data_IF_472864209793
#
_entry.id   IF_472864209793
#
_cell.length_a   1.000
_cell.length_b   1.000
_cell.length_c   1.000
_cell.angle_alpha   90.00
_cell.angle_beta   90.00
_cell.angle_gamma   90.00
#
_symmetry.space_group_name_H-M   'P 1'
#
loop_
_entity.id
_entity.type
_entity.pdbx_description
1 polymer ?
#
# COMPACT_ATOMS: atom_id res chain seq x y z
N UNK A 1 -21.20 -5.24 13.16
CA UNK A 1 -20.44 -4.52 13.90
C UNK A 1 -18.77 -5.21 14.12
N UNK A 2 -17.92 -4.89 13.80
CA UNK A 2 -16.74 -5.18 13.95
C UNK A 2 -17.15 -6.09 15.51
N UNK A 3 -16.57 -7.45 15.64
CA UNK A 3 -17.07 -8.36 17.14
C UNK A 3 -16.30 -8.18 17.56
N UNK A 4 -15.17 -7.30 17.99
CA UNK A 4 -13.66 -6.98 18.86
C UNK A 4 -13.66 -4.89 19.07
N UNK A 5 -15.06 -4.08 18.88
CA UNK A 5 -15.11 -3.29 19.12
C UNK A 5 -14.41 -2.44 20.71
N UNK A 6 -13.92 -1.75 21.09
CA UNK A 6 -13.69 -1.03 22.44
C UNK A 6 -14.12 0.32 22.47
N UNK A 7 -15.18 0.85 21.74
CA UNK A 7 -15.08 2.45 21.89
C UNK A 7 -15.98 2.25 20.19
N UNK A 8 -16.47 3.54 20.50
CA UNK A 8 -17.25 4.55 19.34
C UNK A 8 -16.59 5.76 19.22
N UNK A 9 -16.11 6.23 18.53
CA UNK A 9 -15.58 7.74 18.07
C UNK A 9 -16.17 8.29 16.80
N UNK A 10 -16.83 9.18 17.24
CA UNK A 10 -17.87 10.10 16.21
C UNK A 10 -16.98 11.14 15.53
N UNK A 11 -16.92 11.28 14.26
CA UNK A 11 -16.33 12.55 13.41
C UNK A 11 -17.16 13.08 13.48
N UNK A 12 -17.29 14.51 14.17
CA UNK A 12 -18.46 15.49 13.80
C UNK A 12 -17.62 16.52 13.08
N UNK A 13 -18.32 17.51 12.15
CA UNK A 13 -17.84 18.63 11.19
C UNK A 13 -18.74 19.56 12.30
N UNK A 14 -19.64 19.62 13.02
CA UNK A 14 -20.47 21.07 13.05
C UNK A 14 -21.76 21.49 12.07
N UNK A 15 -21.35 20.27 10.70
CA UNK A 15 -22.79 19.94 9.67
C UNK A 15 -24.20 19.36 9.83
N UNK A 16 -25.27 19.24 9.45
CA UNK A 16 -26.21 18.83 9.86
C UNK A 16 -25.92 17.28 10.19
N UNK A 17 -25.47 16.84 8.78
CA UNK A 17 -25.47 15.40 8.66
C UNK A 17 -24.67 14.70 10.09
N UNK A 18 -23.65 15.35 10.08
CA UNK A 18 -22.69 14.49 11.51
C UNK A 18 -23.38 14.98 12.92
N UNK A 19 -23.89 16.08 13.01
CA UNK A 19 -24.73 16.54 14.22
C UNK A 19 -25.84 15.80 14.29
N UNK A 20 -26.36 14.70 13.37
CA UNK A 20 -27.73 13.79 13.06
C UNK A 20 -27.08 12.80 13.84
N UNK A 21 -25.92 12.74 13.26
CA UNK A 21 -25.25 11.07 13.65
C UNK A 21 -25.30 11.12 15.38
N UNK A 22 -24.15 12.32 15.73
CA UNK A 22 -24.30 12.62 17.02
C UNK A 22 -25.34 12.44 18.47
N UNK A 23 -26.10 13.16 17.62
CA UNK A 23 -27.36 13.60 17.91
C UNK A 23 -27.81 11.82 18.53
N UNK A 24 -28.04 11.14 17.36
CA UNK A 24 -28.74 9.71 17.68
C UNK A 24 -27.97 8.87 18.40
N UNK A 25 -26.53 8.95 18.27
CA UNK A 25 -26.36 8.19 19.46
C UNK A 25 -26.08 8.64 20.86
N UNK A 26 -26.11 10.16 21.18
CA UNK A 26 -25.86 10.75 22.27
C UNK A 26 -27.38 10.57 23.54
N UNK A 27 -28.56 10.00 22.62
CA UNK A 27 -29.71 9.63 23.24
C UNK A 27 -29.90 8.33 24.03
N UNK A 28 -28.84 8.00 23.52
CA UNK A 28 -28.53 6.04 24.36
C UNK A 28 -27.76 6.95 25.37
N UNK A 29 -27.86 6.51 26.54
CA UNK A 29 -26.45 6.46 27.75
C UNK A 29 -25.79 5.86 28.22
N UNK A 30 -25.82 4.28 27.09
CA UNK A 30 -24.66 3.56 26.82
C UNK A 30 -25.03 2.73 25.35
N UNK A 31 -23.97 3.14 24.09
CA UNK A 31 -24.23 2.55 22.71
C UNK A 31 -23.99 1.39 22.83
N UNK A 32 -24.92 0.52 22.96
CA UNK A 32 -23.86 -1.01 22.96
C UNK A 32 -23.21 -1.27 24.28
N UNK A 33 -22.88 -0.86 25.35
CA UNK A 33 -22.27 -1.07 26.28
C UNK A 33 -20.68 -0.61 26.39
N UNK A 34 -20.92 0.06 25.29
CA UNK A 34 -19.36 0.42 25.10
C UNK A 34 -19.06 2.45 25.19
N UNK A 35 -17.63 2.39 25.41
CA UNK A 35 -17.52 4.29 26.07
C UNK A 35 -18.04 4.96 24.14
N UNK A 36 -18.10 6.15 24.46
CA UNK A 36 -19.09 7.01 23.27
C UNK A 36 -17.83 8.23 23.79
N UNK A 37 -17.05 8.69 22.45
CA UNK A 37 -16.39 10.51 22.50
C UNK A 37 -16.39 10.79 20.85
N UNK A 38 -16.29 11.85 20.86
CA UNK A 38 -16.66 12.85 19.76
C UNK A 38 -14.97 13.27 19.22
N UNK A 39 -14.84 13.49 17.67
CA UNK A 39 -13.24 13.68 17.45
C UNK A 39 -14.24 15.24 16.14
N UNK A 40 -13.34 16.63 16.80
CA UNK A 40 -13.47 17.37 15.30
C UNK A 40 -12.53 17.95 14.75
N UNK A 41 -12.01 17.84 13.76
CA UNK A 41 -10.97 17.86 13.16
C UNK A 41 -10.91 19.50 12.10
N UNK A 42 -10.07 20.50 12.51
CA UNK A 42 -10.30 21.83 11.75
C UNK A 42 -8.63 21.86 10.95
N UNK A 43 -9.58 22.37 9.52
CA UNK A 43 -8.22 22.27 8.78
C UNK A 43 -7.86 23.85 8.70
N UNK A 44 -8.19 24.54 9.43
CA UNK A 44 -7.46 26.06 9.32
C UNK A 44 -7.66 26.69 8.01
N UNK A 45 -8.51 26.09 7.23
CA UNK A 45 -8.65 26.92 5.62
C UNK A 45 -9.94 27.66 5.48
N UNK A 46 -10.55 27.96 6.18
CA UNK A 46 -11.88 28.66 6.53
C UNK A 46 -12.13 29.63 7.90
N UNK A 47 -12.68 30.69 7.24
CA UNK A 47 -12.94 32.08 8.39
C UNK A 47 -13.87 31.30 9.14
N UNK A 48 -14.59 30.45 8.58
CA UNK A 48 -16.11 29.75 9.91
C UNK A 48 -15.27 28.69 10.31
N UNK A 49 -14.09 28.37 10.55
CA UNK A 49 -13.68 26.94 11.18
C UNK A 49 -14.19 27.18 12.68
N UNK A 50 -14.02 28.62 13.41
CA UNK A 50 -14.67 29.01 14.78
C UNK A 50 -15.93 28.40 14.87
N UNK A 51 -16.82 28.68 14.27
CA UNK A 51 -18.56 28.77 14.17
C UNK A 51 -18.55 26.88 14.45
N UNK A 52 -18.15 26.51 13.70
CA UNK A 52 -18.18 25.10 13.35
C UNK A 52 -17.50 24.02 14.88
N UNK A 53 -16.21 24.83 15.21
CA UNK A 53 -16.16 24.10 16.47
C UNK A 53 -17.00 24.66 17.46
N UNK A 54 -17.05 25.47 17.60
CA UNK A 54 -18.37 25.98 18.36
C UNK A 54 -19.06 25.19 18.37
N UNK A 55 -20.20 25.12 17.48
CA UNK A 55 -21.51 23.85 17.17
C UNK A 55 -21.01 22.31 17.80
N UNK A 56 -19.75 21.96 17.12
CA UNK A 56 -19.63 20.76 17.95
C UNK A 56 -19.27 20.93 19.13
N UNK A 57 -18.58 22.00 19.59
CA UNK A 57 -18.62 21.79 21.69
C UNK A 57 -20.19 22.23 22.09
N UNK A 58 -20.85 22.81 21.73
CA UNK A 58 -22.05 22.73 22.17
C UNK A 58 -23.16 21.97 21.85
N UNK A 59 -22.84 21.04 20.85
CA UNK A 59 -23.62 19.42 20.87
C UNK A 59 -23.17 18.18 21.40
N UNK A 60 -21.80 18.68 21.63
CA UNK A 60 -20.78 17.28 22.73
C UNK A 60 -21.51 18.00 23.91
N UNK A 61 -21.81 18.86 24.48
CA UNK A 61 -21.90 19.25 25.94
C UNK A 61 -23.46 19.23 25.87
N UNK A 62 -24.00 19.32 25.49
CA UNK A 62 -25.28 18.91 25.28
C UNK A 62 -26.02 17.31 25.24
N UNK A 63 -24.86 17.00 24.62
CA UNK A 63 -25.26 15.24 24.67
C UNK A 63 -24.23 14.12 25.81
N UNK A 64 -23.86 15.44 26.56
CA UNK A 64 -22.33 15.03 27.74
C UNK A 64 -21.36 14.02 27.19
N UNK A 65 -20.87 13.80 25.86
CA UNK A 65 -19.94 13.43 24.95
C UNK A 65 -19.01 13.80 25.12
N UNK A 66 -17.74 13.41 25.62
CA UNK A 66 -16.35 14.00 25.62
C UNK A 66 -15.88 14.25 23.66
N UNK A 67 -15.32 15.45 23.71
CA UNK A 67 -14.78 16.02 22.74
C UNK A 67 -13.32 16.45 22.48
N UNK A 68 -12.70 15.72 21.55
CA UNK A 68 -11.48 15.73 21.47
C UNK A 68 -11.28 16.67 20.25
N UNK A 69 -10.60 17.75 20.17
CA UNK A 69 -10.26 18.88 19.01
C UNK A 69 -8.68 18.53 18.23
N UNK A 70 -8.82 18.32 16.85
CA UNK A 70 -7.44 18.05 16.08
C UNK A 70 -7.56 19.41 15.39
N UNK A 71 -5.90 20.15 15.28
CA UNK A 71 -5.49 20.62 14.23
C UNK A 71 -5.04 19.84 13.09
N UNK A 72 -5.01 19.89 11.72
CA UNK A 72 -3.95 19.68 10.14
C UNK A 72 -3.81 20.57 9.75
N UNK A 73 -2.45 20.60 9.57
CA UNK A 73 -2.10 21.26 8.08
C UNK A 73 -2.25 20.58 7.18
N UNK A 74 -2.80 21.68 6.19
CA UNK A 74 -3.02 21.06 4.60
C UNK A 74 -2.02 21.09 3.93
N UNK A 75 -0.82 19.88 3.88
CA UNK A 75 0.30 20.29 2.64
C UNK A 75 -0.39 19.14 1.05
N UNK A 76 -1.03 20.47 0.39
CA UNK A 76 -1.20 20.45 -0.72
C UNK A 76 0.06 19.82 -1.57
N UNK A 77 -0.15 19.04 -2.78
CA UNK A 77 1.64 18.40 -3.40
C UNK A 77 1.04 19.55 -4.97
N UNK A 78 1.83 19.78 -5.43
CA UNK A 78 2.01 20.24 -6.78
C UNK A 78 0.96 19.59 -7.48
N UNK A 79 -0.44 19.86 -8.39
CA UNK A 79 -1.45 18.60 -9.11
C UNK A 79 -2.19 17.87 -8.27
N UNK A 80 -2.38 17.91 -6.61
CA UNK A 80 -3.65 17.78 -6.25
C UNK A 80 -4.59 18.40 -6.09
N UNK A 81 -5.66 17.97 -6.01
CA UNK A 81 -6.86 18.52 -5.39
C UNK A 81 -7.00 19.79 -3.87
N UNK A 82 -7.06 20.62 -3.50
CA UNK A 82 -7.12 21.41 -2.37
C UNK A 82 -8.14 19.80 -1.03
N UNK A 83 -9.13 19.56 -2.26
CA UNK A 83 -10.44 18.97 -1.37
C UNK A 83 -9.80 17.54 -0.78
N UNK A 84 -9.18 17.04 -1.87
CA UNK A 84 -8.31 16.06 -2.14
C UNK A 84 -7.59 16.08 -0.59
N UNK A 85 -6.21 16.88 -0.65
CA UNK A 85 -5.66 16.66 0.46
C UNK A 85 -5.87 16.69 1.95
N UNK A 86 -6.85 18.23 1.66
CA UNK A 86 -7.60 18.21 3.05
C UNK A 86 -8.14 16.75 3.55
N UNK A 87 -8.95 16.25 2.37
CA UNK A 87 -9.71 15.08 2.50
C UNK A 87 -8.72 13.87 3.23
N UNK A 88 -7.37 13.89 2.76
CA UNK A 88 -6.34 12.95 3.37
C UNK A 88 -5.75 13.58 4.74
N UNK A 89 -4.82 14.94 4.62
CA UNK A 89 -5.43 15.17 6.31
C UNK A 89 -5.82 14.53 7.30
N UNK A 90 -7.26 15.21 6.73
CA UNK A 90 -8.32 14.63 7.76
C UNK A 90 -8.19 13.23 8.48
N UNK A 91 -8.52 12.68 7.31
CA UNK A 91 -8.55 10.59 7.65
C UNK A 91 -7.08 10.60 8.47
N UNK A 92 -5.61 10.81 8.12
CA UNK A 92 -4.42 10.53 8.66
C UNK A 92 -4.96 11.17 10.25
N UNK A 93 -5.34 12.39 10.50
CA UNK A 93 -5.96 12.54 12.06
C UNK A 93 -6.40 11.80 12.52
N UNK A 94 -7.29 11.51 11.59
CA UNK A 94 -8.66 10.42 12.63
C UNK A 94 -8.17 9.20 12.85
N UNK A 95 -7.01 8.62 11.76
CA UNK A 95 -6.70 7.07 12.13
C UNK A 95 -5.43 7.69 13.32
N UNK A 96 -4.73 8.27 13.22
CA UNK A 96 -3.51 8.50 14.48
C UNK A 96 -4.22 8.55 15.55
N UNK A 97 -5.46 9.25 15.98
CA UNK A 97 -6.10 9.47 17.08
C UNK A 97 -7.28 8.20 17.43
N UNK A 98 -7.18 7.18 16.98
CA UNK A 98 -7.85 6.03 17.01
C UNK A 98 -6.79 4.80 18.17
N UNK A 99 -7.30 4.46 19.23
CA UNK A 99 -6.87 3.47 19.93
C UNK A 99 -7.02 2.38 19.47
N UNK A 100 -6.47 1.41 19.85
CA UNK A 100 -6.45 -0.38 19.90
C UNK A 100 -8.36 -0.77 19.40
N UNK A 101 -8.70 -1.06 18.74
CA UNK A 101 -10.31 -1.46 18.64
C UNK A 101 -11.03 -0.44 18.28
N UNK A 102 -10.95 0.45 18.86
CA UNK A 102 -11.82 1.56 18.83
C UNK A 102 -12.32 2.04 17.23
N UNK A 103 -14.05 2.14 17.08
CA UNK A 103 -14.87 2.40 15.43
C UNK A 103 -14.75 3.90 15.23
N UNK A 104 -14.35 4.41 14.16
CA UNK A 104 -14.76 5.86 14.05
C UNK A 104 -16.08 5.51 13.17
N UNK A 105 -17.26 6.58 13.43
CA UNK A 105 -18.32 6.77 12.96
C UNK A 105 -18.31 8.08 12.46
N UNK A 106 -18.50 7.82 11.35
CA UNK A 106 -19.02 8.90 9.81
C UNK A 106 -20.24 9.41 9.22
N UNK A 107 -20.69 10.02 9.34
CA UNK A 107 -22.13 10.38 8.37
C UNK A 107 -22.39 10.04 7.56
N UNK A 108 -21.58 9.41 6.70
CA UNK A 108 -22.14 9.40 4.99
C UNK A 108 -23.31 8.55 5.05
N UNK A 109 -23.95 9.12 4.39
CA UNK A 109 -25.62 8.89 3.83
C UNK A 109 -25.60 8.18 2.46
N UNK A 110 -26.84 7.74 1.72
CA UNK A 110 -27.03 6.70 0.89
C UNK A 110 -27.23 7.98 -0.12
N UNK A 111 -27.22 9.28 -0.18
CA UNK A 111 -26.80 10.13 -1.47
C UNK A 111 -25.38 10.04 -1.62
N UNK A 112 -24.69 10.14 -0.52
CA UNK A 112 -22.96 10.10 -0.83
C UNK A 112 -22.86 8.68 -1.90
N UNK A 113 -23.08 7.79 -1.54
CA UNK A 113 -23.24 7.16 -2.17
C UNK A 113 -23.51 6.81 -3.42
N UNK A 114 -24.86 8.01 -4.08
CA UNK A 114 -25.33 7.63 -5.27
C UNK A 114 -24.11 8.82 -5.76
N UNK A 115 -23.50 9.83 -5.35
CA UNK A 115 -22.50 10.90 -5.94
C UNK A 115 -21.30 10.12 -5.86
N UNK A 116 -20.57 9.03 -5.20
CA UNK A 116 -19.95 8.36 -5.42
C UNK A 116 -19.32 7.78 -6.73
N UNK A 117 -21.09 6.93 -6.88
CA UNK A 117 -20.66 5.79 -7.77
C UNK A 117 -20.71 6.64 -9.58
N UNK A 118 -21.68 7.62 -9.31
CA UNK A 118 -21.63 9.00 -10.23
C UNK A 118 -20.42 9.18 -11.17
N UNK A 119 -20.03 10.10 -9.78
CA UNK A 119 -18.48 10.43 -10.33
C UNK A 119 -17.51 9.68 -10.30
N UNK A 120 -17.41 8.37 -9.93
CA UNK A 120 -16.58 6.86 -10.80
C UNK A 120 -16.73 6.68 -11.77
N UNK A 121 -18.30 6.22 -11.92
CA UNK A 121 -18.82 5.99 -13.38
C UNK A 121 -18.32 7.08 -14.58
N UNK A 122 -18.65 8.30 -14.27
CA UNK A 122 -17.94 9.66 -15.12
C UNK A 122 -16.14 9.43 -15.29
N UNK A 123 -15.82 8.62 -14.45
CA UNK A 123 -14.31 8.44 -14.65
C UNK A 123 -13.72 7.18 -15.33
N UNK A 124 -14.79 6.47 -15.56
CA UNK A 124 -15.01 5.35 -16.51
C UNK A 124 -13.99 4.06 -15.19
N UNK A 125 -14.53 4.69 -14.13
CA UNK A 125 -14.15 3.22 -12.99
C UNK A 125 -14.81 1.75 -13.39
N UNK A 126 -13.93 0.74 -13.16
CA UNK A 126 -14.70 -1.16 -12.92
C UNK A 126 -15.38 -0.92 -11.61
N UNK A 127 -15.39 -2.06 -11.46
CA UNK A 127 -16.74 -3.24 -10.38
C UNK A 127 -15.87 -2.22 -8.77
N UNK A 128 -14.67 -2.31 -8.26
CA UNK A 128 -14.14 -1.82 -7.63
C UNK A 128 -14.29 -0.42 -7.49
N UNK A 129 -14.34 0.85 -8.34
CA UNK A 129 -14.72 2.46 -8.09
C UNK A 129 -16.33 2.48 -8.14
N UNK A 130 -17.17 1.60 -8.47
CA UNK A 130 -18.82 1.49 -8.56
C UNK A 130 -18.77 0.78 -7.29
N UNK A 131 -18.00 0.47 -6.72
CA UNK A 131 -18.51 -0.86 -5.36
C UNK A 131 -19.06 0.59 -4.18
N UNK A 132 -19.08 1.99 -4.65
CA UNK A 132 -19.33 2.90 -3.50
C UNK A 132 -18.16 3.06 -2.16
N UNK A 133 -18.83 3.46 -1.01
CA UNK A 133 -18.20 3.45 0.35
C UNK A 133 -18.72 2.15 0.89
N UNK A 134 -17.47 1.61 1.14
CA UNK A 134 -17.63 -0.03 2.28
C UNK A 134 -18.31 0.95 3.28
N UNK A 135 -19.22 0.15 3.92
CA UNK A 135 -19.98 0.13 5.10
C UNK A 135 -18.87 0.46 6.41
N UNK A 136 -17.62 -1.09 6.14
CA UNK A 136 -16.69 -1.16 7.57
C UNK A 136 -15.67 -1.17 6.87
N UNK A 137 -14.22 -0.76 7.43
CA UNK A 137 -13.48 -0.92 6.37
C UNK A 137 -11.98 -0.70 7.86
N UNK A 138 -10.99 -1.31 7.72
CA UNK A 138 -10.10 -0.69 8.55
C UNK A 138 -9.53 0.28 8.98
N UNK A 139 -9.02 1.50 9.41
CA UNK A 139 -8.23 2.36 9.74
C UNK A 139 -7.70 2.48 11.18
N UNK A 140 -6.28 2.96 10.64
CA UNK A 140 -5.12 2.93 12.02
C UNK A 140 -4.96 1.90 12.74
N UNK A 141 -5.32 1.85 13.93
CA UNK A 141 -5.68 0.84 15.25
C UNK A 141 -6.70 0.30 15.11
N UNK A 142 -7.68 0.85 13.97
CA UNK A 142 -9.43 0.47 14.92
C UNK A 142 -9.81 0.38 13.61
N UNK A 143 -11.19 0.80 13.43
CA UNK A 143 -12.09 0.48 12.42
C UNK A 143 -12.81 1.63 11.69
N UNK A 144 -13.04 1.92 10.77
CA UNK A 144 -14.38 2.76 10.06
C UNK A 144 -15.41 2.19 9.76
N UNK A 145 -16.85 2.43 10.70
CA UNK A 145 -18.06 2.43 10.49
C UNK A 145 -18.54 3.79 9.64
N UNK A 146 -19.32 3.32 8.91
CA UNK A 146 -20.72 4.78 8.25
C UNK A 146 -21.98 3.53 8.25
N UNK A 147 -22.68 4.01 9.44
CA UNK A 147 -23.66 3.37 9.82
C UNK A 147 -24.93 3.77 9.26
N UNK A 148 -25.12 4.82 8.46
CA UNK A 148 -25.91 5.80 7.56
C UNK A 148 -26.25 5.64 6.47
N UNK A 149 -25.14 4.87 5.73
CA UNK A 149 -25.17 4.94 3.88
C UNK A 149 -26.84 4.33 3.48
N UNK A 150 -27.45 3.43 4.35
CA UNK A 150 -28.66 3.10 3.72
C UNK A 150 -29.47 3.96 4.01
N UNK A 151 -29.65 5.54 4.67
CA UNK A 151 -30.34 6.22 5.41
C UNK A 151 -30.47 7.21 4.39
N UNK A 152 -31.84 7.83 4.35
CA UNK A 152 -32.19 9.17 3.09
C UNK A 152 -31.87 10.37 3.93
N UNK A 153 -30.89 11.23 3.00
CA UNK A 153 -30.44 12.41 3.59
C UNK A 153 -31.72 12.97 4.18
N UNK A 154 -32.66 13.07 3.34
CA UNK A 154 -33.89 14.18 3.86
C UNK A 154 -34.08 13.83 5.57
N UNK A 155 -34.33 12.00 5.95
CA UNK A 155 -34.71 11.16 7.17
C UNK A 155 -33.51 11.85 8.23
N UNK A 156 -32.36 12.15 7.96
CA UNK A 156 -31.66 12.77 8.71
C UNK A 156 -31.46 14.06 8.97
N UNK A 157 -32.15 14.86 8.01
CA UNK A 157 -32.45 16.43 8.12
C UNK A 157 -33.59 16.85 9.30
N UNK A 158 -34.78 15.85 8.79
CA UNK A 158 -36.21 16.07 9.32
C UNK A 158 -35.65 15.34 10.78
N UNK A 159 -34.98 14.40 11.28
CA UNK A 159 -34.65 14.52 12.34
C UNK A 159 -33.91 15.10 13.50
N UNK A 160 -32.92 15.59 12.53
CA UNK A 160 -31.64 17.09 13.27
C UNK A 160 -33.02 18.28 13.50
N UNK A 161 -33.75 18.51 12.51
CA UNK A 161 -34.48 19.40 12.99
C UNK A 161 -35.61 19.58 14.28
N UNK A 162 -36.00 18.45 14.47
CA UNK A 162 -36.53 18.13 14.89
C UNK A 162 -36.01 18.51 16.77
N UNK A 163 -34.64 17.93 16.73
CA UNK A 163 -33.64 18.70 17.80
C UNK A 163 -33.86 19.89 18.04
N UNK A 164 -34.18 20.92 17.27
CA UNK A 164 -33.83 22.35 17.57
C UNK A 164 -32.39 22.91 18.29
N UNK A 165 -31.69 21.64 17.70
CA UNK A 165 -30.21 22.18 18.11
C UNK A 165 -28.99 22.84 17.13
N UNK A 166 -27.97 24.04 17.16
CA UNK A 166 -27.58 24.76 16.29
C UNK A 166 -27.09 23.69 14.89
N UNK A 167 -26.16 24.47 13.70
CA UNK A 167 -25.58 23.06 13.10
C UNK A 167 -25.00 24.97 12.35
N UNK A 168 -23.78 24.75 11.93
CA UNK A 168 -23.02 24.96 11.15
C UNK A 168 -23.58 25.13 9.95
N UNK A 169 -23.56 26.02 8.53
CA UNK A 169 -23.56 26.07 7.31
C UNK A 169 -22.39 25.93 6.71
N UNK A 170 -22.10 25.51 5.94
CA UNK A 170 -20.80 25.32 5.39
C UNK A 170 -20.69 26.05 3.89
N UNK A 171 -19.78 27.12 3.62
CA UNK A 171 -20.20 27.79 2.20
C UNK A 171 -19.83 26.96 1.53
N UNK A 172 -18.40 26.24 1.44
CA UNK A 172 -18.16 25.39 0.42
C UNK A 172 -18.67 24.35 -0.27
N UNK A 173 -20.46 24.10 0.59
CA UNK A 173 -20.98 23.51 0.02
C UNK A 173 -22.07 24.07 -0.76
N UNK A 174 -21.74 25.46 -1.36
CA UNK A 174 -22.45 26.12 -2.48
C UNK A 174 -21.20 26.20 -3.42
N UNK A 175 -19.82 25.57 -3.63
CA UNK A 175 -18.81 26.19 -4.51
C UNK A 175 -19.00 25.33 -5.77
N UNK A 176 -19.57 25.62 -6.50
CA UNK A 176 -19.83 24.60 -7.91
C UNK A 176 -18.32 24.45 -8.32
N UNK A 177 -17.02 24.40 -8.23
CA UNK A 177 -16.21 24.23 -8.82
C UNK A 177 -15.81 22.53 -7.92
N UNK A 178 -16.48 22.31 -7.09
CA UNK A 178 -16.23 21.27 -6.38
C UNK A 178 -17.07 20.22 -7.06
N UNK A 179 -16.79 18.95 -7.77
CA UNK A 179 -17.83 18.18 -8.59
C UNK A 179 -18.93 17.62 -7.87
N UNK A 180 -18.82 17.40 -6.59
CA UNK A 180 -19.95 16.93 -5.26
C UNK A 180 -20.89 17.69 -4.87
N UNK A 181 -20.34 19.09 -4.96
CA UNK A 181 -21.44 20.12 -4.75
C UNK A 181 -21.84 20.48 -6.01
N UNK A 182 -21.59 20.36 -7.63
CA UNK A 182 -22.28 20.33 -8.64
C UNK A 182 -23.24 18.84 -8.73
N UNK A 183 -22.76 18.33 -8.40
CA UNK A 183 -23.74 16.68 -8.85
C UNK A 183 -24.86 16.89 -7.60
N UNK A 184 -24.76 17.74 -6.50
CA UNK A 184 -26.03 17.96 -5.67
C UNK A 184 -27.06 18.88 -5.86
N UNK A 185 -26.64 19.46 -6.68
CA UNK A 185 -27.64 20.92 -8.08
C UNK A 185 -28.12 20.30 -8.67
N UNK A 186 -27.39 19.45 -9.60
CA UNK A 186 -28.11 18.16 -10.24
C UNK A 186 -29.72 17.44 -9.41
N UNK A 187 -29.69 16.91 -8.40
CA UNK A 187 -30.27 15.59 -7.82
C UNK A 187 -31.80 16.61 -8.20
N UNK A 188 -32.56 17.02 -8.02
CA UNK A 188 -33.97 17.67 -8.09
C UNK A 188 -33.95 17.96 -9.57
N UNK A 189 -33.29 17.88 -10.61
CA UNK A 189 -33.72 17.78 -12.23
C UNK A 189 -33.72 16.14 -12.12
N UNK A 190 -32.57 15.54 -11.88
CA UNK A 190 -32.56 13.66 -11.82
C UNK A 190 -34.23 13.39 -11.25
N UNK A 191 -34.56 13.98 -9.98
CA UNK A 191 -35.27 13.05 -9.32
C UNK A 191 -36.57 13.54 -9.94
N UNK A 192 -36.85 15.02 -10.29
CA UNK A 192 -37.99 15.28 -11.04
C UNK A 192 -38.40 13.64 -11.96
N UNK A 193 -37.34 13.90 -12.50
CA UNK A 193 -37.47 12.61 -14.10
C UNK A 193 -37.54 11.02 -13.20
N UNK A 194 -37.09 11.03 -12.48
CA UNK A 194 -36.58 9.69 -12.27
C UNK A 194 -36.63 9.54 -10.45
N UNK A 195 -38.29 9.91 -9.81
CA UNK A 195 -38.03 9.53 -8.67
C UNK A 195 -37.28 8.33 -7.90
N UNK A 196 -36.85 8.67 -6.83
CA UNK A 196 -35.83 7.33 -6.32
C UNK A 196 -34.65 7.35 -6.68
N UNK A 197 -34.20 7.86 -7.44
CA UNK A 197 -33.02 8.04 -8.43
C UNK A 197 -31.54 7.45 -7.52
N UNK A 198 -31.69 8.76 -5.99
CA UNK A 198 -30.90 7.95 -5.32
C UNK A 198 -30.35 7.01 -4.48
N UNK A 199 -31.85 6.28 -4.20
CA UNK A 199 -31.93 5.43 -3.49
C UNK A 199 -31.17 3.61 -5.02
N UNK A 200 -31.85 4.09 -5.52
CA UNK A 200 -31.47 3.19 -7.05
C UNK A 200 -30.15 3.51 -7.46
N UNK A 201 -29.31 4.23 -7.56
CA UNK A 201 -28.20 4.20 -7.40
C UNK A 201 -27.05 4.03 -6.79
N UNK A 202 -27.81 3.99 -4.74
CA UNK A 202 -26.78 3.42 -4.18
C UNK A 202 -27.14 2.07 -4.36
N UNK A 203 -28.17 1.36 -4.36
CA UNK A 203 -28.35 0.06 -4.66
C UNK A 203 -27.68 -0.76 -5.99
N UNK A 204 -27.47 0.13 -7.06
CA UNK A 204 -26.36 -0.14 -7.86
C UNK A 204 -24.82 0.10 -7.55
N UNK A 205 -24.78 0.69 -6.46
CA UNK A 205 -23.16 0.51 -6.28
C UNK A 205 -23.21 -0.72 -4.80
N UNK A 206 -24.06 -1.05 -4.06
CA UNK A 206 -23.98 -2.15 -3.24
C UNK A 206 -24.15 -3.27 -4.58
N UNK A 207 -24.35 -3.89 -5.64
CA UNK A 207 -24.68 -4.88 -6.60
C UNK A 207 -22.77 -4.57 -7.04
N UNK A 208 -22.33 -3.42 -7.45
CA UNK A 208 -21.13 -3.58 -7.95
C UNK A 208 -20.32 -4.29 -6.39
N UNK A 209 -20.51 -3.85 -5.28
CA UNK A 209 -19.48 -4.42 -4.39
C UNK A 209 -19.74 -5.75 -4.27
N UNK A 210 -20.92 -6.48 -4.43
CA UNK A 210 -21.27 -7.74 -4.34
C UNK A 210 -19.92 -8.32 -5.75
N UNK A 211 -20.49 -7.77 -6.86
CA UNK A 211 -19.22 -8.70 -7.94
C UNK A 211 -18.33 -8.40 -7.90
N UNK A 212 -17.65 -7.01 -7.19
CA UNK A 212 -16.22 -6.67 -6.73
C UNK A 212 -15.58 -7.91 -5.99
N UNK A 213 -16.92 -8.18 -4.70
CA UNK A 213 -15.97 -9.55 -3.72
C UNK A 213 -15.73 -10.64 -4.41
N UNK A 214 -17.20 -11.01 -5.08
CA UNK A 214 -16.83 -12.22 -6.41
C UNK A 214 -15.89 -12.10 -6.94
N UNK A 215 -15.46 -11.16 -7.52
CA UNK A 215 -14.28 -11.04 -8.51
C UNK A 215 -12.50 -11.26 -7.19
N UNK A 216 -12.76 -10.71 -6.13
CA UNK A 216 -11.74 -10.66 -5.30
C UNK A 216 -11.46 -12.21 -4.83
N UNK A 217 -12.79 -12.98 -4.54
CA UNK A 217 -12.59 -14.23 -4.20
C UNK A 217 -12.14 -15.23 -5.38
N UNK A 218 -12.23 -15.05 -6.47
CA UNK A 218 -11.85 -15.72 -7.75
C UNK A 218 -10.92 -15.43 -7.96
N UNK A 219 -10.16 -13.89 -8.22
CA UNK A 219 -8.54 -13.69 -7.48
C UNK A 219 -7.65 -14.59 -6.90
N UNK A 220 -8.59 -14.31 -5.86
CA UNK A 220 -7.34 -15.06 -4.59
C UNK A 220 -7.21 -16.73 -5.05
N UNK A 221 -8.08 -17.24 -5.59
CA UNK A 221 -8.12 -18.97 -5.69
C UNK A 221 -7.05 -18.66 -6.68
N UNK A 222 -7.31 -17.76 -8.26
CA UNK A 222 -6.31 -17.86 -8.92
C UNK A 222 -5.15 -17.99 -8.72
N UNK A 223 -5.20 -17.00 -8.22
CA UNK A 223 -3.60 -16.76 -6.97
C UNK A 223 -3.11 -17.64 -6.20
N UNK A 224 -3.87 -18.35 -5.81
CA UNK A 224 -3.20 -19.84 -5.10
C UNK A 224 -2.85 -20.64 -6.10
N UNK A 225 -3.17 -20.71 -7.26
CA UNK A 225 -3.23 -21.39 -8.47
C UNK A 225 -1.49 -21.06 -9.13
N UNK A 226 -1.32 -20.02 -9.28
CA UNK A 226 -0.41 -19.50 -10.29
C UNK A 226 0.68 -19.02 -9.34
N UNK A 227 0.72 -18.92 -8.25
CA UNK A 227 1.93 -18.39 -7.21
C UNK A 227 2.69 -19.70 -7.01
N UNK A 228 4.06 -18.64 -6.53
CA UNK A 228 5.25 -19.41 -6.43
C UNK A 228 6.13 -18.52 -5.05
N UNK A 229 5.87 -18.92 -3.97
CA UNK A 229 6.57 -18.14 -2.89
C UNK A 229 5.78 -16.37 -3.50
N UNK A 230 6.34 -15.14 -3.41
CA UNK A 230 6.23 -13.87 -3.79
C UNK A 230 5.70 -13.90 -5.63
N UNK A 231 6.38 -14.96 -6.00
CA UNK A 231 6.23 -14.50 -7.76
C UNK A 231 4.70 -15.13 -8.00
N UNK A 232 4.69 -14.77 -9.37
CA UNK A 232 4.13 -15.20 -10.13
C UNK A 232 4.24 -16.23 -11.13
N UNK A 233 3.59 -17.88 -11.57
CA UNK A 233 4.36 -18.67 -12.71
C UNK A 233 3.51 -17.77 -14.11
N UNK A 234 4.31 -17.67 -14.82
CA UNK A 234 4.24 -17.20 -16.40
C UNK A 234 2.87 -18.83 -16.77
N UNK A 235 3.67 -19.78 -17.17
CA UNK A 235 2.78 -21.23 -17.36
C UNK A 235 1.28 -20.84 -16.55
N UNK A 236 1.27 -20.74 -14.83
CA UNK A 236 -0.08 -20.82 -15.15
C UNK A 236 -0.70 -19.42 -15.55
N UNK A 237 -0.35 -18.39 -15.87
CA UNK A 237 -1.14 -17.75 -16.15
C UNK A 237 -1.40 -17.53 -17.50
N UNK A 238 -0.84 -17.69 -18.01
CA UNK A 238 -1.33 -18.55 -19.54
C UNK A 238 -2.46 -19.83 -19.06
N UNK A 239 -2.64 -20.51 -18.22
CA UNK A 239 -3.64 -21.18 -18.25
C UNK A 239 -5.28 -20.94 -18.16
N UNK A 240 -4.97 -19.29 -17.34
CA UNK A 240 -6.36 -18.00 -17.01
C UNK A 240 -7.09 -17.49 -18.58
N UNK A 241 -7.94 -17.09 -18.51
CA UNK A 241 -8.81 -16.26 -19.31
C UNK A 241 -7.82 -15.19 -19.24
N UNK A 242 -8.05 -14.27 -20.27
CA UNK A 242 -7.72 -12.59 -20.18
C UNK A 242 -8.49 -11.70 -19.58
N UNK A 243 -9.59 -11.99 -18.68
CA UNK A 243 -10.53 -11.35 -18.02
C UNK A 243 -9.59 -11.59 -16.20
N UNK A 244 -9.31 -13.03 -16.15
CA UNK A 244 -8.37 -13.90 -14.68
C UNK A 244 -7.30 -13.40 -14.67
N UNK A 245 -6.68 -13.27 -15.82
CA UNK A 245 -5.04 -12.66 -15.67
C UNK A 245 -5.01 -11.48 -15.19
N UNK A 246 -6.15 -10.47 -15.91
CA UNK A 246 -6.37 -9.34 -15.25
C UNK A 246 -6.59 -9.03 -14.12
N UNK A 247 -7.04 -9.83 -13.42
CA UNK A 247 -8.03 -9.75 -12.71
C UNK A 247 -6.84 -10.54 -11.28
N UNK A 248 -6.25 -11.10 -11.79
CA UNK A 248 -4.85 -11.87 -10.76
C UNK A 248 -3.87 -11.09 -10.75
N UNK A 249 -3.92 -10.47 -11.40
CA UNK A 249 -2.31 -9.46 -11.44
C UNK A 249 -3.16 -8.24 -10.42
N UNK A 250 -4.26 -7.85 -10.65
CA UNK A 250 -4.44 -6.31 -9.94
C UNK A 250 -5.02 -6.85 -8.31
N UNK A 251 -4.97 -8.01 -8.10
CA UNK A 251 -5.39 -8.59 -6.32
C UNK A 251 -3.62 -8.80 -6.24
N UNK A 252 -2.96 -9.62 -6.65
CA UNK A 252 -1.45 -9.59 -6.30
C UNK A 252 -1.10 -8.30 -5.93
N UNK A 253 -1.02 -7.17 -7.40
CA UNK A 253 -0.22 -5.95 -7.02
C UNK A 253 -1.10 -4.96 -5.60
N UNK A 254 -2.25 -5.19 -5.46
CA UNK A 254 -2.77 -4.71 -4.39
C UNK A 254 -2.81 -5.10 -2.98
N UNK A 255 -2.39 -6.67 -2.62
CA UNK A 255 -2.09 -7.70 -1.34
C UNK A 255 -0.73 -7.35 -0.99
N UNK A 256 0.17 -6.70 -2.16
CA UNK A 256 1.76 -6.08 -1.27
C UNK A 256 0.98 -4.82 -0.57
N UNK A 257 0.34 -4.14 -0.99
CA UNK A 257 0.39 -2.32 -0.77
C UNK A 257 0.09 -1.69 -1.95
N UNK A 258 1.24 -1.61 -2.77
CA UNK A 258 1.09 -1.02 -3.96
C UNK A 258 0.38 -0.73 -4.09
N UNK A 259 0.55 1.04 -5.49
CA UNK A 259 -0.59 1.20 -6.14
C UNK A 259 -0.72 0.46 -7.18
N UNK A 260 -1.78 0.66 -7.57
CA UNK A 260 -2.44 -0.55 -8.84
C UNK A 260 -1.97 1.14 -10.43
N UNK A 261 -1.20 0.26 -11.30
CA UNK A 261 -1.35 0.81 -12.32
C UNK A 261 -2.59 1.03 -13.26
N UNK A 262 -2.57 1.61 -14.22
CA UNK A 262 -3.72 2.04 -15.24
C UNK A 262 -3.79 0.87 -15.87
N UNK A 263 -5.40 0.44 -16.38
CA UNK A 263 -5.75 -0.44 -17.26
C UNK A 263 -4.73 -0.75 -18.17
N UNK A 264 -5.03 0.40 -18.74
CA UNK A 264 -4.10 -0.02 -20.23
C UNK A 264 -2.24 -0.13 -19.86
N UNK A 265 -1.58 0.12 -18.81
CA UNK A 265 -0.56 0.09 -18.80
C UNK A 265 -0.38 -1.28 -18.24
N UNK A 266 -1.56 -1.41 -17.36
CA UNK A 266 -1.63 -3.56 -16.56
C UNK A 266 -1.94 -4.20 -18.01
N UNK A 267 -2.80 -4.41 -18.63
CA UNK A 267 -2.54 -4.75 -20.45
C UNK A 267 -0.86 -5.02 -20.63
N UNK A 268 -0.37 -3.68 -20.99
CA UNK A 268 0.63 -3.86 -21.61
C UNK A 268 2.04 -4.97 -21.06
N UNK A 269 1.52 -4.82 -19.54
CA UNK A 269 2.46 -5.52 -18.89
C UNK A 269 2.15 -7.01 -18.94
N UNK A 270 1.19 -7.37 -19.44
CA UNK A 270 0.18 -8.70 -19.22
C UNK A 270 1.07 -9.38 -20.79
N UNK A 271 0.42 -7.98 -22.03
CA UNK A 271 1.22 -8.81 -22.86
C UNK A 271 2.57 -8.81 -23.20
N UNK A 272 3.44 -8.00 -22.71
CA UNK A 272 4.67 -8.19 -22.59
C UNK A 272 5.11 -9.22 -21.74
N UNK A 273 4.86 -9.47 -20.93
CA UNK A 273 4.73 -11.10 -19.76
C UNK A 273 4.67 -12.20 -20.48
N UNK A 274 3.90 -11.81 -21.16
CA UNK A 274 2.98 -13.59 -21.98
C UNK A 274 4.02 -13.55 -23.40
N UNK A 275 4.16 -13.04 -23.89
CA UNK A 275 4.98 -12.66 -25.46
C UNK A 275 6.62 -12.56 -25.40
N UNK A 276 7.11 -12.25 -24.33
CA UNK A 276 8.38 -12.10 -24.21
C UNK A 276 9.17 -13.71 -25.03
N UNK A 277 10.01 -13.68 -25.04
CA UNK A 277 11.02 -14.83 -25.60
C UNK A 277 11.71 -15.18 -24.44
N UNK A 278 12.34 -16.45 -24.16
CA UNK A 278 13.27 -17.05 -22.76
C UNK A 278 14.38 -15.75 -22.58
N UNK A 279 15.08 -14.95 -23.52
CA UNK A 279 15.94 -14.16 -23.28
C UNK A 279 15.92 -12.90 -23.05
N UNK A 280 14.70 -12.77 -23.65
CA UNK A 280 13.63 -11.09 -23.41
C UNK A 280 13.09 -11.10 -21.66
N UNK A 281 13.72 -9.96 -21.04
CA UNK A 281 13.69 -9.65 -19.78
C UNK A 281 12.75 -8.19 -19.85
N UNK A 282 11.43 -8.47 -19.92
CA UNK A 282 10.73 -7.30 -20.04
C UNK A 282 10.13 -6.81 -18.43
N UNK A 283 10.06 -5.08 -18.95
CA UNK A 283 9.98 -4.97 -17.67
C UNK A 283 9.41 -3.53 -18.02
N UNK A 284 8.19 -3.52 -17.09
CA UNK A 284 6.82 -2.36 -17.30
C UNK A 284 7.03 -1.89 -15.93
N UNK A 285 7.22 -0.33 -16.09
CA UNK A 285 7.61 0.66 -14.42
C UNK A 285 5.94 1.64 -14.58
N UNK A 286 5.44 1.42 -13.61
CA UNK A 286 4.39 2.65 -12.94
C UNK A 286 4.65 3.31 -11.69
N UNK A 287 4.28 4.50 -10.90
CA UNK A 287 5.24 5.00 -10.07
C UNK A 287 6.50 4.57 -9.45
N UNK A 288 6.61 3.99 -8.67
CA UNK A 288 7.88 3.56 -7.99
C UNK A 288 8.08 2.77 -7.81
N UNK A 289 7.06 1.30 -8.68
CA UNK A 289 6.80 -0.10 -9.11
C UNK A 289 7.10 -0.28 -10.58
N UNK A 290 7.77 -1.82 -10.51
CA UNK A 290 8.21 -2.27 -11.93
C UNK A 290 7.59 -4.21 -11.66
N UNK A 291 7.21 -4.41 -12.85
CA UNK A 291 6.67 -6.02 -13.04
C UNK A 291 7.66 -5.99 -14.23
N UNK A 292 8.79 -7.09 -13.37
CA UNK A 292 9.81 -7.89 -13.97
C UNK A 292 9.85 -9.25 -14.13
N UNK A 293 9.40 -9.66 -15.78
CA UNK A 293 10.14 -11.34 -15.95
C UNK A 293 11.11 -11.10 -16.39
N UNK A 294 11.84 -12.83 -15.58
CA UNK A 294 12.47 -13.52 -15.73
C UNK A 294 12.57 -14.94 -15.53
N UNK A 295 12.70 -15.63 -16.50
CA UNK A 295 12.47 -16.99 -16.85
C UNK A 295 11.00 -17.05 -17.12
N UNK A 296 10.36 -17.72 -16.36
CA UNK A 296 8.81 -18.23 -16.51
C UNK A 296 8.28 -17.38 -14.96
N UNK A 297 8.43 -16.49 -14.38
CA UNK A 297 8.02 -15.61 -12.95
C UNK A 297 8.31 -14.72 -13.47
N UNK A 298 7.38 -14.27 -12.80
CA UNK A 298 6.57 -12.53 -12.46
C UNK A 298 7.36 -12.17 -11.40
N UNK A 299 7.72 -10.96 -11.25
CA UNK A 299 8.18 -10.41 -9.96
C UNK A 299 7.89 -8.82 -9.76
N UNK A 300 7.40 -8.33 -8.77
CA UNK A 300 6.77 -6.76 -8.76
C UNK A 300 7.79 -6.51 -7.54
N UNK A 301 8.55 -5.69 -8.10
CA UNK A 301 10.21 -4.72 -7.51
C UNK A 301 9.69 -3.61 -7.32
N UNK A 302 10.42 -2.57 -6.46
CA UNK A 302 10.68 -1.26 -6.89
C UNK A 302 11.22 -0.75 -8.22
N UNK A 303 10.97 0.30 -8.51
CA UNK A 303 11.32 1.00 -9.66
C UNK A 303 13.11 1.15 -9.51
N UNK A 304 13.36 1.98 -8.16
CA UNK A 304 14.65 2.14 -8.28
C UNK A 304 15.23 0.61 -7.61
N UNK A 305 15.97 0.06 -7.90
CA UNK A 305 16.72 -1.46 -7.11
C UNK A 305 18.46 -0.78 -6.80
N UNK A 306 18.65 -1.45 -5.68
CA UNK A 306 19.87 -1.31 -5.24
C UNK A 306 21.21 -1.89 -6.12
N UNK A 307 21.99 -0.65 -6.02
CA UNK A 307 23.42 -1.12 -7.10
C UNK A 307 24.50 -0.83 -5.42
N UNK A 308 25.88 -1.31 -5.71
CA UNK A 308 26.77 -1.20 -5.02
C UNK A 308 27.59 -0.26 -5.94
N UNK A 309 27.84 0.91 -6.07
CA UNK A 309 28.20 1.65 -7.44
C UNK A 309 29.73 2.71 -6.76
N UNK A 310 29.95 1.97 -5.09
CA UNK A 310 31.07 2.30 -4.45
C UNK A 310 32.01 1.19 -4.08
N UNK A 311 33.04 1.76 -3.69
CA UNK A 311 34.16 0.73 -3.18
C UNK A 311 34.09 0.89 -1.40
N UNK A 312 33.83 -0.07 -0.76
CA UNK A 312 33.93 -0.04 1.28
C UNK A 312 35.22 -0.81 1.19
N UNK A 313 36.02 -0.66 2.29
CA UNK A 313 37.44 -1.18 3.00
C UNK A 313 36.33 -1.35 3.90
N UNK A 314 36.58 -3.08 4.16
CA UNK A 314 36.02 -4.33 5.17
C UNK A 314 37.36 -4.51 6.09
N UNK A 315 36.95 -4.05 7.34
CA UNK A 315 38.34 -4.91 8.73
C UNK A 315 37.57 -6.39 8.62
N UNK A 316 38.98 -7.38 8.55
CA UNK A 316 38.89 -8.78 8.48
C UNK A 316 38.49 -9.35 10.00
N UNK A 317 38.64 -8.07 10.89
CA UNK A 317 38.19 -8.74 11.96
C UNK A 317 36.84 -9.52 12.33
N UNK A 318 37.17 -10.93 13.48
CA UNK A 318 35.81 -11.48 13.35
C UNK A 318 34.68 -10.72 13.98
N UNK A 319 34.75 -9.85 14.32
CA UNK A 319 33.33 -8.83 14.91
C UNK A 319 33.05 -7.62 13.79
N UNK A 320 34.11 -7.68 12.49
CA UNK A 320 33.26 -6.57 11.83
C UNK A 320 32.39 -6.87 10.92
N UNK A 321 31.26 -5.91 11.01
CA UNK A 321 30.23 -5.78 10.47
C UNK A 321 30.33 -4.61 8.67
N UNK A 322 30.21 -4.64 8.01
CA UNK A 322 29.82 -4.26 6.72
C UNK A 322 28.87 -3.66 6.42
N UNK A 323 28.41 -1.76 6.35
CA UNK A 323 26.55 -1.44 5.75
C UNK A 323 27.32 -1.03 4.46
N UNK A 324 26.51 -1.82 3.21
CA UNK A 324 26.43 -1.57 2.19
C UNK A 324 25.50 -0.29 1.69
N UNK A 325 24.60 -0.08 2.89
CA UNK A 325 23.97 0.90 2.42
C UNK A 325 23.09 1.04 1.38
N UNK A 326 21.75 1.68 1.24
CA UNK A 326 20.89 1.95 0.34
C UNK A 326 19.74 0.24 0.11
N UNK A 327 19.68 -0.23 1.01
CA UNK A 327 18.80 -1.56 1.41
C UNK A 327 19.91 -2.86 0.79
N UNK A 328 20.92 -2.59 0.40
CA UNK A 328 22.02 -3.79 0.52
C UNK A 328 22.38 -4.78 1.37
N UNK A 329 21.61 -4.33 2.91
CA UNK A 329 22.12 -5.00 3.98
C UNK A 329 23.57 -4.86 4.53
N UNK A 330 23.90 -5.95 5.26
CA UNK A 330 25.32 -5.77 5.77
C UNK A 330 25.93 -7.27 5.62
N UNK A 331 27.30 -7.04 6.01
CA UNK A 331 28.21 -7.92 5.69
C UNK A 331 29.14 -8.57 7.26
N UNK A 332 29.12 -9.91 7.03
CA UNK A 332 29.57 -10.26 8.50
C UNK A 332 30.24 -11.27 8.03
N UNK A 333 31.88 -11.37 9.05
CA UNK A 333 32.38 -12.98 8.75
C UNK A 333 31.79 -14.10 9.84
N UNK A 334 32.00 -14.93 9.36
CA UNK A 334 31.37 -16.08 10.18
C UNK A 334 32.33 -17.18 9.85
N UNK A 335 32.42 -17.94 11.16
CA UNK A 335 33.09 -19.52 11.26
C UNK A 335 32.64 -20.43 9.89
N UNK A 336 33.20 -20.80 9.45
CA UNK A 336 32.49 -21.72 8.02
C UNK A 336 33.83 -22.74 7.44
N UNK A 337 33.45 -24.28 7.83
CA UNK A 337 33.82 -25.47 7.12
C UNK A 337 34.16 -24.88 5.82
N UNK A 338 35.52 -25.25 5.33
CA UNK A 338 36.18 -25.23 3.94
C UNK A 338 36.05 -23.41 3.44
N UNK A 339 35.80 -22.48 4.19
CA UNK A 339 35.75 -21.25 4.30
C UNK A 339 37.01 -20.57 3.68
N UNK A 340 37.09 -19.41 4.07
CA UNK A 340 38.54 -18.27 3.35
C UNK A 340 39.33 -18.52 4.65
N UNK A 341 40.85 -19.06 3.68
CA UNK A 341 42.02 -19.02 4.72
C UNK A 341 42.05 -18.01 5.56
N UNK A 342 41.97 -17.72 7.10
CA UNK A 342 42.22 -16.80 7.92
C UNK A 342 43.49 -16.57 7.78
N UNK A 343 44.64 -17.03 7.76
CA UNK A 343 45.71 -16.75 7.67
C UNK A 343 46.52 -16.25 6.77
N UNK A 344 45.50 -16.24 5.47
CA UNK A 344 45.48 -15.41 3.77
C UNK A 344 44.95 -13.58 4.28
N UNK A 345 44.50 -13.11 4.91
CA UNK A 345 43.10 -12.50 4.92
C UNK A 345 44.37 -11.60 5.63
N UNK A 346 44.53 -10.16 5.15
CA UNK A 346 45.05 -9.17 5.22
C UNK A 346 44.10 -8.10 6.31
N UNK A 347 44.56 -7.10 6.46
CA UNK A 347 43.64 -6.51 8.21
C UNK A 347 42.75 -5.90 7.46
N UNK A 348 42.64 -5.68 6.09
CA UNK A 348 41.27 -5.02 5.44
C UNK A 348 41.38 -5.99 4.16
N UNK A 349 40.18 -5.95 3.53
CA UNK A 349 39.84 -6.61 2.08
C UNK A 349 38.61 -5.19 1.33
N UNK A 350 38.59 -5.02 0.03
CA UNK A 350 37.48 -4.21 -0.67
C UNK A 350 36.46 -5.06 -0.84
N UNK A 351 35.20 -4.15 -0.57
CA UNK A 351 33.90 -5.21 -1.63
C UNK A 351 33.25 -3.65 -2.09
N UNK A 352 32.74 -3.62 -3.37
CA UNK A 352 32.76 -3.43 -4.36
C UNK A 352 31.67 -3.95 -5.05
N UNK A 353 30.37 -3.57 -5.92
CA UNK A 353 29.92 -3.71 -6.95
C UNK A 353 30.41 -4.67 -8.18
N UNK A 354 29.94 -4.88 -9.48
CA UNK A 354 29.99 -5.08 -10.34
C UNK A 354 30.67 -4.64 -11.67
N UNK A 355 32.05 -4.55 -12.21
CA UNK A 355 32.24 -3.63 -12.93
C UNK A 355 32.26 -4.39 -14.38
N UNK A 356 32.12 -5.60 -14.67
CA UNK A 356 32.18 -6.85 -15.63
C UNK A 356 33.42 -7.41 -15.68
N UNK A 357 33.69 -8.67 -15.99
CA UNK A 357 34.80 -9.47 -16.54
C UNK A 357 34.95 -10.09 -15.20
N UNK A 358 34.71 -10.31 -14.66
CA UNK A 358 34.90 -10.77 -13.05
C UNK A 358 34.61 -12.44 -13.15
N UNK A 359 36.11 -12.84 -12.78
CA UNK A 359 35.87 -14.32 -12.57
C UNK A 359 36.27 -15.00 -11.26
N UNK A 360 36.27 -16.14 -11.22
CA UNK A 360 36.46 -17.37 -9.74
C UNK A 360 36.18 -18.25 -10.01
N UNK A 361 37.28 -18.90 -9.21
CA UNK A 361 37.34 -20.37 -9.46
C UNK A 361 36.23 -20.96 -8.47
N UNK A 362 35.77 -22.30 -8.44
CA UNK A 362 34.63 -22.58 -7.37
C UNK A 362 35.20 -24.26 -6.97
N UNK A 363 35.97 -24.51 -7.70
CA UNK A 363 36.99 -25.83 -7.01
C UNK A 363 38.18 -25.72 -7.21
N UNK A 364 39.33 -26.42 -6.63
CA UNK A 364 40.43 -26.43 -7.00
C UNK A 364 41.16 -27.02 -8.18
N UNK A 365 40.07 -28.09 -8.89
CA UNK A 365 40.65 -28.96 -10.35
C UNK A 365 39.67 -28.38 -11.37
N UNK A 366 38.61 -27.50 -10.90
CA UNK A 366 37.68 -26.96 -11.76
C UNK A 366 38.12 -25.91 -12.88
N UNK A 367 37.79 -25.47 -13.77
CA UNK A 367 37.90 -23.95 -14.69
C UNK A 367 37.50 -22.81 -14.08
N UNK A 368 38.18 -21.94 -13.95
CA UNK A 368 37.48 -20.50 -14.15
C UNK A 368 36.80 -20.41 -14.61
N UNK A 369 35.52 -19.42 -13.95
CA UNK A 369 34.07 -19.46 -14.70
C UNK A 369 34.09 -17.68 -14.92
N UNK A 370 33.19 -16.94 -15.52
CA UNK A 370 32.63 -15.17 -15.65
C UNK A 370 31.41 -15.66 -14.43
N UNK A 371 31.57 -14.44 -13.48
CA UNK A 371 30.47 -14.11 -12.93
C UNK A 371 29.44 -14.05 -13.27
N UNK A 372 29.10 -14.01 -14.60
CA UNK A 372 28.42 -13.72 -15.82
C UNK A 372 27.56 -15.38 -15.80
N UNK A 373 28.33 -15.93 -16.39
CA UNK A 373 28.01 -16.89 -16.19
C UNK A 373 27.00 -17.76 -15.11
N UNK A 374 27.96 -17.73 -14.14
CA UNK A 374 27.33 -18.38 -12.37
C UNK A 374 25.85 -17.49 -12.12
N UNK A 375 25.85 -16.18 -12.11
CA UNK A 375 24.85 -15.91 -11.99
C UNK A 375 23.28 -16.40 -12.81
N UNK A 376 23.90 -16.68 -14.41
CA UNK A 376 23.22 -17.36 -15.45
C UNK A 376 22.59 -18.68 -14.71
N UNK A 377 23.49 -19.27 -14.23
CA UNK A 377 23.33 -20.74 -13.79
C UNK A 377 22.61 -21.13 -13.12
N UNK A 378 22.56 -20.44 -11.83
CA UNK A 378 22.46 -20.20 -10.42
C UNK A 378 21.51 -19.39 -10.42
N UNK A 379 20.47 -18.50 -11.77
CA UNK A 379 19.72 -18.41 -11.62
C UNK A 379 19.54 -16.49 -10.89
N UNK A 380 20.59 -16.32 -10.73
CA UNK A 380 20.44 -14.58 -9.90
C UNK A 380 19.91 -13.63 -10.83
N UNK A 381 18.94 -13.50 -10.26
CA UNK A 381 17.70 -12.30 -11.23
C UNK A 381 18.46 -11.06 -11.76
N UNK A 382 18.79 -10.46 -12.97
CA UNK A 382 19.51 -9.76 -13.77
C UNK A 382 19.75 -8.38 -12.83
N UNK A 383 18.42 -7.90 -12.76
CA UNK A 383 18.50 -6.83 -11.90
C UNK A 383 19.17 -6.68 -10.68
N UNK A 384 19.02 -7.59 -10.18
CA UNK A 384 20.15 -8.01 -8.52
C UNK A 384 21.55 -8.15 -8.80
N UNK A 385 21.93 -8.64 -9.85
CA UNK A 385 23.12 -8.39 -10.12
C UNK A 385 24.21 -7.09 -9.49
N UNK A 386 23.87 -6.10 -10.01
CA UNK A 386 24.58 -4.86 -9.69
C UNK A 386 24.56 -4.41 -8.09
N UNK A 387 23.86 -5.23 -7.11
CA UNK A 387 23.61 -4.94 -6.10
C UNK A 387 24.67 -6.08 -5.41
N UNK A 388 25.03 -7.34 -6.42
CA UNK A 388 25.82 -7.93 -5.31
C UNK A 388 27.61 -7.60 -5.11
N UNK A 389 27.83 -7.40 -3.68
CA UNK A 389 28.89 -7.51 -3.08
C UNK A 389 30.53 -8.60 -3.37
N UNK A 390 31.08 -7.55 -3.94
CA UNK A 390 32.35 -8.72 -4.84
C UNK A 390 33.49 -7.97 -3.30
N UNK A 391 34.09 -9.65 -3.14
CA UNK A 391 34.74 -9.19 -1.72
C UNK A 391 36.68 -9.43 -2.48
N UNK A 392 37.22 -8.53 -2.10
CA UNK A 392 38.51 -8.13 -2.82
C UNK A 392 39.78 -8.43 -1.95
N UNK A 393 40.43 -9.09 -2.31
CA UNK A 393 41.71 -9.29 -1.45
C UNK A 393 43.01 -8.44 -2.82
N UNK A 394 43.43 -7.66 -3.21
CA UNK A 394 44.30 -6.77 -3.45
C UNK A 394 43.70 -7.01 -5.11
N UNK A 395 43.91 -7.87 -5.89
CA UNK A 395 43.33 -7.47 -7.13
C UNK A 395 42.59 -8.77 -7.26
N UNK A 396 42.33 -10.11 -6.48
CA UNK A 396 41.82 -11.08 -6.69
C UNK A 396 40.69 -10.71 -6.05
N UNK A 397 39.48 -11.48 -6.59
CA UNK A 397 38.32 -11.76 -6.04
C UNK A 397 38.09 -13.13 -5.43
N UNK A 398 37.30 -12.65 -4.08
CA UNK A 398 37.69 -13.97 -3.17
C UNK A 398 36.48 -14.61 -3.04
N UNK A 399 35.33 -13.73 -2.89
CA UNK A 399 34.22 -13.99 -2.28
C UNK A 399 32.83 -13.45 -3.34
N UNK A 400 31.75 -13.72 -3.66
CA UNK A 400 30.79 -13.06 -3.70
C UNK A 400 29.53 -12.96 -2.77
N UNK A 401 29.16 -11.90 -2.18
CA UNK A 401 28.49 -12.05 -0.64
C UNK A 401 28.86 -13.68 -0.29
N UNK A 402 27.53 -14.16 0.46
CA UNK A 402 27.72 -15.43 0.78
C UNK A 402 27.40 -16.75 -0.61
N UNK A 403 27.75 -16.49 -1.65
CA UNK A 403 26.80 -16.96 -2.77
C UNK A 403 27.94 -17.94 -3.10
N UNK A 404 29.13 -17.79 -3.25
CA UNK A 404 30.67 -18.36 -3.55
C UNK A 404 32.17 -17.30 -2.75
N UNK A 405 32.39 -18.72 -2.95
CA UNK A 405 34.30 -18.14 -2.63
C UNK A 405 35.14 -18.74 -3.50
N UNK A 406 36.07 -18.47 -4.05
CA UNK A 406 37.15 -18.80 -4.67
C UNK A 406 38.31 -19.70 -3.88
N UNK A 407 38.26 -21.56 -4.45
CA UNK A 407 38.40 -21.98 -4.08
C UNK A 407 39.82 -21.89 -3.80
N UNK A 408 41.13 -21.34 -4.52
CA UNK A 408 42.30 -21.28 -4.17
C UNK A 408 42.77 -20.37 -2.76
N UNK A 409 41.86 -19.85 -2.58
CA UNK A 409 41.56 -19.18 -0.61
C UNK A 409 40.85 -19.57 0.31
N UNK A 410 40.41 -20.70 -0.02
CA UNK A 410 39.55 -21.65 0.85
C UNK A 410 40.27 -22.66 1.66
N UNK A 411 40.08 -23.56 2.72
CA UNK A 411 40.47 -24.74 3.35
C UNK A 411 39.72 -25.50 3.03
N UNK A 412 40.77 -26.35 3.05
CA UNK A 412 40.04 -27.89 3.03
C UNK A 412 38.95 -27.89 3.52
N UNK A 413 37.80 -29.06 2.95
CA UNK A 413 36.35 -29.05 3.44
C UNK A 413 36.12 -29.27 5.22
N UNK A 414 37.12 -30.34 5.28
CA UNK A 414 36.97 -30.05 6.89
C UNK A 414 38.07 -29.22 7.96
N UNK A 415 38.48 -28.15 7.23
CA UNK A 415 39.14 -27.19 7.91
C UNK A 415 38.41 -26.24 7.80
N UNK A 416 38.49 -25.77 9.32
CA UNK A 416 37.61 -24.35 9.77
C UNK A 416 38.05 -22.87 9.38
N UNK A 417 37.35 -22.63 8.43
CA UNK A 417 37.63 -21.19 8.04
C UNK A 417 36.60 -19.97 7.99
N UNK A 418 36.72 -19.02 7.12
CA UNK A 418 35.81 -18.15 7.43
C UNK A 418 34.93 -17.68 6.05
N UNK A 419 33.57 -17.56 6.35
CA UNK A 419 32.50 -17.31 5.83
C UNK A 419 32.03 -15.77 5.65
N UNK A 420 31.88 -15.33 4.39
CA UNK A 420 31.10 -14.32 4.30
C UNK A 420 29.48 -14.71 4.57
N UNK A 421 28.84 -13.59 5.39
CA UNK A 421 27.45 -14.20 5.53
C UNK A 421 26.86 -12.80 5.50
N UNK A 422 25.68 -12.34 4.02
CA UNK A 422 24.74 -11.21 3.92
C UNK A 422 23.69 -11.38 4.17
N UNK A 423 23.32 -10.34 5.29
CA UNK A 423 22.41 -10.45 6.01
C UNK A 423 21.70 -9.11 5.60
N UNK A 424 19.94 -9.38 5.45
CA UNK A 424 19.03 -8.09 4.72
C UNK A 424 19.35 -7.63 3.45
N UNK A 425 20.51 -8.69 2.83
CA UNK A 425 20.46 -8.23 1.87
C UNK A 425 19.27 -8.79 0.48
N UNK A 426 19.04 -8.08 -0.26
CA UNK A 426 17.90 -8.51 -1.32
C UNK A 426 17.65 -9.50 -2.02
N UNK A 427 16.61 -10.24 -2.11
CA UNK A 427 16.51 -11.81 -2.42
C UNK A 427 17.34 -11.83 -4.34
N UNK A 428 18.05 -12.37 -4.17
CA UNK A 428 18.86 -12.50 -5.11
C UNK A 428 18.51 -13.59 -6.19
N UNK A 429 17.71 -14.83 -5.69
CA UNK A 429 17.28 -15.88 -6.66
C UNK A 429 15.54 -16.19 -6.38
#
# INVERSE_FOLDING_TARGET
MPQQATGWVVAVSGGADSSALLAALGQEDEFCGLPLRAVHVDHGLQSASALFRECCVSQARHFKIPLTELSVVVAARAGDSLEAAARESRYAALAANLRVGECLLTAHHQQDQAESLLLQALRGAGPKGLSGMPTLRPLGLGWHLRPLLEVARRDLRDFYAALNLPCAHDPMNDDLRFDRVYLRKLWPIIESRWPGAVSTLARSSQHAAQAQEFLEDAASRDLAYVRDGDRIMVPGLRGLSDAARLNVLRYWISSTGALLPSTARLKEALRQILNAQSDHLPVVFWGEHALRRYRDRVFLTPKALPVLDRVLQWSTRSDAELDLGYGLGKLRWIPQQGGLKFDRLPKHCLVRGRVGGERIKLGLHSSTQTLQHLCQRHGILPWMRAGLPLVYIDECLVAVGDLWADARWCESKDALGVGVLWVDGPICA
#
